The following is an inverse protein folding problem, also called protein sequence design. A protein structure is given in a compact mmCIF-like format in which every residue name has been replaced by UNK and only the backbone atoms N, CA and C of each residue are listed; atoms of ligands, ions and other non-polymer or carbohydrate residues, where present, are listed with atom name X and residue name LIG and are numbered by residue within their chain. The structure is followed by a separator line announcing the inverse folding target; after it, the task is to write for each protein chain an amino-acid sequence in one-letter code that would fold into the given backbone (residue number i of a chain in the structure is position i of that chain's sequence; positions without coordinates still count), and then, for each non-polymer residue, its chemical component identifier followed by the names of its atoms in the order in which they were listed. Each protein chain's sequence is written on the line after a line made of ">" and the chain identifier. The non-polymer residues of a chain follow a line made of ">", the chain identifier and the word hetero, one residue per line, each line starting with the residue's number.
data_IF_901328934110
#
_entry.id   IF_901328934110
#
_cell.length_a   1.000
_cell.length_b   1.000
_cell.length_c   1.000
_cell.angle_alpha   90.00
_cell.angle_beta   90.00
_cell.angle_gamma   90.00
#
_symmetry.space_group_name_H-M   'P 1'
#
loop_
_entity.id
_entity.type
_entity.pdbx_description
1 polymer ?
#
# COMPACT_ATOMS: atom_id res chain seq x y z
N UNK A 1 -2.37 17.93 -2.73
CA UNK A 1 -0.87 17.82 -1.78
C UNK A 1 -1.10 19.49 -1.04
N UNK A 2 -0.63 18.89 0.31
CA UNK A 2 -0.79 20.27 1.02
C UNK A 2 0.13 20.89 0.93
N UNK A 3 0.65 22.37 1.16
CA UNK A 3 2.08 23.20 0.52
C UNK A 3 2.78 22.81 1.89
N UNK A 4 2.69 22.77 2.98
CA UNK A 4 3.84 22.68 3.91
C UNK A 4 3.97 21.11 4.16
N UNK A 5 3.48 20.03 3.50
CA UNK A 5 4.14 18.64 3.64
C UNK A 5 4.79 18.72 2.08
N UNK A 6 4.12 19.41 0.90
CA UNK A 6 5.19 19.61 -0.19
C UNK A 6 6.51 20.30 -0.25
N UNK A 7 7.14 21.19 0.70
CA UNK A 7 7.93 21.73 1.47
C UNK A 7 9.19 20.58 1.90
N UNK A 8 8.33 20.19 2.57
CA UNK A 8 8.67 19.00 3.64
C UNK A 8 9.58 17.66 2.70
N UNK A 9 8.78 17.48 1.94
CA UNK A 9 9.26 16.58 0.87
C UNK A 9 10.27 17.09 -0.34
N UNK A 10 10.37 18.38 -0.47
CA UNK A 10 11.46 18.34 -1.43
C UNK A 10 12.52 18.81 -1.04
N UNK A 11 12.63 19.42 1.01
CA UNK A 11 13.77 18.94 2.05
C UNK A 11 14.30 17.61 1.83
N UNK A 12 13.61 16.77 1.91
CA UNK A 12 13.81 14.93 1.74
C UNK A 12 14.48 14.95 0.32
N UNK A 13 13.91 15.33 -0.69
CA UNK A 13 14.17 14.60 -1.43
C UNK A 13 15.52 15.76 -2.51
N UNK A 14 16.30 16.13 -1.47
CA UNK A 14 16.58 17.56 -2.21
C UNK A 14 18.33 17.10 -3.20
N UNK A 15 18.68 15.75 -2.47
CA UNK A 15 19.74 14.79 -3.06
C UNK A 15 19.38 13.71 -3.80
N UNK A 16 18.32 13.80 -3.97
CA UNK A 16 17.88 12.59 -4.64
C UNK A 16 18.07 12.09 -5.84
N UNK A 17 19.15 12.63 -6.27
CA UNK A 17 19.95 12.39 -7.93
C UNK A 17 20.90 11.70 -7.29
N UNK A 18 21.53 12.59 -6.15
CA UNK A 18 22.63 11.06 -5.98
C UNK A 18 22.79 10.08 -4.65
N UNK A 19 21.38 10.28 -4.17
CA UNK A 19 21.40 9.37 -3.18
C UNK A 19 20.04 8.68 -3.69
N UNK A 20 20.54 7.35 -3.56
CA UNK A 20 19.00 6.15 -4.12
C UNK A 20 18.37 5.78 -2.78
N UNK A 21 19.13 5.87 -1.70
CA UNK A 21 18.51 5.31 -0.61
C UNK A 21 17.55 6.15 0.40
N UNK A 22 16.83 7.66 -0.67
CA UNK A 22 16.33 8.20 0.24
C UNK A 22 14.48 7.77 0.32
N UNK A 23 14.10 7.66 1.65
CA UNK A 23 12.77 7.18 1.48
C UNK A 23 12.20 7.96 2.58
N UNK A 24 10.81 8.26 1.94
CA UNK A 24 9.53 8.89 3.28
C UNK A 24 8.46 7.71 3.09
N UNK A 25 8.03 7.98 4.74
CA UNK A 25 7.22 7.39 5.37
C UNK A 25 5.43 7.38 4.32
N UNK A 26 4.60 6.66 3.47
CA UNK A 26 3.70 6.90 3.44
C UNK A 26 2.35 7.54 4.21
N UNK A 27 2.47 6.79 5.35
CA UNK A 27 2.10 7.91 6.21
C UNK A 27 3.22 8.27 7.31
N UNK A 28 3.08 9.92 7.21
CA UNK A 28 3.94 10.51 8.13
C UNK A 28 3.34 10.75 9.59
N UNK A 29 2.08 10.27 9.60
CA UNK A 29 1.66 10.70 11.30
C UNK A 29 1.93 9.54 12.08
N UNK A 30 1.73 8.39 11.17
CA UNK A 30 2.06 6.99 11.86
C UNK A 30 2.69 6.05 11.06
N UNK A 31 4.25 6.20 10.93
CA UNK A 31 4.61 5.77 10.04
C UNK A 31 4.96 3.77 10.24
N UNK A 32 5.10 3.52 11.45
CA UNK A 32 5.17 2.39 12.22
C UNK A 32 3.92 1.25 12.64
N UNK A 33 2.37 2.48 12.54
CA UNK A 33 1.40 1.31 12.89
C UNK A 33 0.37 1.43 12.00
N UNK A 34 -0.47 0.28 11.51
CA UNK A 34 -1.31 -0.52 10.71
C UNK A 34 -3.00 0.29 11.23
N UNK A 35 -3.55 1.46 10.72
CA UNK A 35 -4.42 2.03 11.19
C UNK A 35 -4.99 3.04 9.93
N UNK A 36 -6.26 3.50 10.07
CA UNK A 36 -6.83 4.08 9.33
C UNK A 36 -6.48 6.09 9.02
N UNK A 37 -4.70 6.26 9.88
CA UNK A 37 -4.40 7.71 9.87
C UNK A 37 -3.92 7.72 8.07
N UNK A 38 -3.77 6.90 7.41
CA UNK A 38 -3.54 6.75 5.93
C UNK A 38 -4.68 7.72 5.08
N UNK A 39 -5.78 7.17 5.30
CA UNK A 39 -7.20 7.88 4.87
C UNK A 39 -6.92 9.07 5.36
N UNK A 40 -7.07 9.48 6.72
CA UNK A 40 -7.21 10.93 7.18
C UNK A 40 -6.09 11.62 6.60
N UNK A 41 -4.94 11.12 6.56
CA UNK A 41 -3.81 12.14 5.83
C UNK A 41 -4.73 12.70 4.19
N UNK A 42 -4.99 11.31 3.12
CA UNK A 42 -5.46 12.33 1.86
C UNK A 42 -6.28 13.04 2.30
N UNK A 43 -7.23 13.13 2.96
CA UNK A 43 -8.19 14.44 3.44
C UNK A 43 -7.45 15.89 3.50
N UNK A 44 -6.17 15.80 4.26
CA UNK A 44 -5.76 16.86 4.43
C UNK A 44 -4.17 16.94 3.12
N UNK A 45 -4.64 15.96 2.49
CA UNK A 45 -3.44 16.71 1.09
C UNK A 45 -2.01 15.86 1.81
N UNK A 46 -2.05 15.12 2.55
CA UNK A 46 -1.07 14.48 3.09
C UNK A 46 -0.33 12.99 2.43
N UNK A 47 -1.34 12.77 1.00
CA UNK A 47 -0.74 11.47 0.55
C UNK A 47 0.57 11.19 0.03
N UNK A 48 2.02 10.74 -0.21
CA UNK A 48 2.88 10.80 -0.24
C UNK A 48 2.83 10.54 -1.92
N UNK A 49 2.15 9.48 -2.53
CA UNK A 49 2.32 9.29 -3.73
C UNK A 49 1.16 9.89 -4.68
N UNK A 50 0.83 10.30 -6.07
CA UNK A 50 -0.45 10.77 -6.40
C UNK A 50 -1.02 9.80 -6.38
N UNK A 51 -0.96 8.61 -7.00
CA UNK A 51 -2.36 7.55 -6.80
C UNK A 51 -2.64 7.72 -5.17
N UNK A 52 -2.20 8.13 -4.28
CA UNK A 52 -3.23 7.83 -3.25
C UNK A 52 -3.62 9.15 -3.03
N UNK A 53 -3.49 10.01 -3.73
CA UNK A 53 -3.90 12.04 -3.59
C UNK A 53 -5.23 11.72 -4.98
N UNK A 54 -5.29 10.38 -5.92
CA UNK A 54 -6.28 10.52 -6.63
C UNK A 54 -7.06 9.55 -5.77
N UNK A 55 -7.23 8.62 -5.13
CA UNK A 55 -8.02 8.09 -4.43
C UNK A 55 -8.83 9.21 -3.79
N UNK A 56 -8.54 10.02 -3.20
CA UNK A 56 -9.45 11.35 -2.46
C UNK A 56 -9.89 12.34 -3.55
N UNK A 57 -9.06 12.57 -4.42
CA UNK A 57 -9.72 13.39 -5.72
C UNK A 57 -10.60 12.79 -6.90
N UNK A 58 -10.96 11.33 -7.15
CA UNK A 58 -11.78 11.31 -7.75
C UNK A 58 -13.23 10.64 -7.08
N UNK A 59 -14.21 10.91 -7.50
CA UNK A 59 -15.40 10.82 -7.39
C UNK A 59 -15.92 9.72 -6.96
N UNK A 60 -15.34 8.41 -7.55
CA UNK A 60 -15.57 7.16 -7.33
C UNK A 60 -14.97 6.42 -6.13
N UNK A 61 -13.96 6.98 -5.58
CA UNK A 61 -13.33 6.32 -4.36
C UNK A 61 -13.12 7.45 -3.09
N UNK A 62 -13.28 8.60 -3.34
CA UNK A 62 -13.87 9.50 -2.45
C UNK A 62 -14.30 9.08 -1.32
N UNK A 63 -15.49 8.55 -1.48
CA UNK A 63 -16.94 8.35 -0.23
C UNK A 63 -15.93 6.72 0.25
N UNK A 64 -15.21 6.14 0.00
CA UNK A 64 -14.65 5.47 0.55
C UNK A 64 -13.65 6.09 1.40
N UNK A 65 -12.77 6.92 0.88
CA UNK A 65 -11.54 7.92 1.70
C UNK A 65 -11.86 8.42 2.78
N UNK A 66 -13.83 8.72 2.37
CA UNK A 66 -14.78 9.79 3.83
C UNK A 66 -14.52 8.58 4.96
N UNK A 67 -15.20 7.30 4.54
CA UNK A 67 -15.89 6.69 5.55
C UNK A 67 -14.47 6.01 6.11
N UNK A 68 -13.82 5.38 5.63
CA UNK A 68 -12.31 4.77 6.52
C UNK A 68 -11.70 5.88 7.06
N UNK A 69 -11.82 7.03 6.97
CA UNK A 69 -10.97 8.35 7.32
C UNK A 69 -12.10 8.33 8.75
N UNK A 70 -13.46 8.47 8.83
CA UNK A 70 -14.28 8.36 9.76
C UNK A 70 -14.36 7.15 10.89
N UNK A 71 -14.37 5.62 10.47
CA UNK A 71 -14.34 4.89 10.59
C UNK A 71 -13.48 3.47 10.63
N UNK A 72 -12.87 3.12 11.92
CA UNK A 72 -11.48 2.66 11.63
C UNK A 72 -12.15 1.12 11.77
N UNK A 73 -12.83 0.38 11.93
CA UNK A 73 -13.88 -0.67 12.18
C UNK A 73 -14.09 -1.11 10.87
N UNK A 74 -14.58 -0.06 9.65
CA UNK A 74 -15.00 0.03 8.53
C UNK A 74 -13.91 -0.85 7.55
N UNK A 75 -12.60 0.25 7.96
CA UNK A 75 -11.57 -0.01 6.82
C UNK A 75 -10.86 -1.22 7.42
N UNK A 76 -10.81 -1.59 8.42
CA UNK A 76 -10.05 -3.24 9.01
C UNK A 76 -11.06 -3.88 8.00
N UNK A 77 -12.63 -4.04 8.44
CA UNK A 77 -13.50 -5.07 7.98
C UNK A 77 -13.49 -5.28 6.37
N UNK A 78 -12.94 -4.15 5.04
CA UNK A 78 -12.93 -3.97 4.09
C UNK A 78 -11.46 -4.88 4.17
N UNK A 79 -10.77 -4.19 4.71
CA UNK A 79 -9.13 -4.69 4.65
C UNK A 79 -8.83 -5.67 4.16
N UNK A 80 -9.69 -6.61 5.58
CA UNK A 80 -9.45 -8.20 5.74
C UNK A 80 -9.74 -8.77 4.28
N UNK A 81 -11.57 -8.16 3.98
CA UNK A 81 -12.40 -8.86 2.76
C UNK A 81 -11.35 -8.78 1.64
N UNK A 82 -10.88 -7.13 1.39
CA UNK A 82 -9.82 -7.39 0.03
C UNK A 82 -8.82 -8.50 -0.05
N UNK A 83 -7.59 -8.14 1.13
CA UNK A 83 -6.87 -8.85 1.37
C UNK A 83 -7.14 -10.85 1.08
N UNK A 84 -8.39 -10.97 1.45
CA UNK A 84 -8.61 -12.57 0.84
C UNK A 84 -9.09 -12.51 -0.06
N UNK A 85 -9.45 -11.85 -1.17
CA UNK A 85 -9.83 -11.56 -2.41
C UNK A 85 -8.75 -11.55 -3.17
N UNK A 86 -7.62 -10.91 -2.80
CA UNK A 86 -6.13 -10.46 -3.30
C UNK A 86 -5.80 -12.04 -3.01
N UNK A 87 -5.37 -12.79 -1.83
CA UNK A 87 -5.24 -13.98 -1.56
C UNK A 87 -5.61 -15.20 -3.18
N UNK A 88 -6.48 -14.94 -3.54
CA UNK A 88 -7.10 -16.32 -4.30
C UNK A 88 -6.59 -16.08 -5.68
N UNK A 89 -6.21 -14.72 -5.83
CA UNK A 89 -5.81 -14.27 -7.28
C UNK A 89 -4.69 -14.81 -8.10
N UNK A 90 -5.17 -16.16 -9.26
CA UNK A 90 -4.17 -16.87 -10.05
C UNK A 90 -3.32 -18.42 -8.91
N UNK A 91 -4.08 -18.46 -7.99
CA UNK A 91 -3.64 -19.40 -6.52
C UNK A 91 -3.56 -20.78 -7.63
N UNK A 92 -2.19 -21.44 -7.41
CA UNK A 92 -2.25 -22.61 -7.91
C UNK A 92 -2.65 -24.08 -7.02
N UNK A 93 -3.47 -24.75 -7.68
CA UNK A 93 -4.12 -25.85 -7.11
C UNK A 93 -3.36 -27.13 -7.58
N UNK A 94 -3.96 -28.38 -6.46
CA UNK A 94 -3.55 -29.92 -6.88
C UNK A 94 -2.15 -29.80 -7.33
N UNK A 95 -1.97 -30.23 -8.76
CA UNK A 95 -0.72 -30.39 -9.17
C UNK A 95 0.17 -29.25 -10.36
N UNK A 96 -0.87 -28.33 -10.31
CA UNK A 96 -0.49 -27.22 -11.13
C UNK A 96 1.07 -26.33 -10.59
N UNK A 97 1.44 -26.49 -9.41
CA UNK A 97 2.60 -26.24 -8.08
C UNK A 97 3.26 -27.10 -7.65
N UNK A 98 4.24 -26.66 -6.69
CA UNK A 98 5.18 -27.50 -5.60
C UNK A 98 5.31 -26.59 -4.22
N UNK A 99 5.19 -27.30 -3.61
CA UNK A 99 5.61 -26.94 -2.19
C UNK A 99 6.99 -26.76 -2.19
N UNK A 100 7.70 -25.61 -2.49
CA UNK A 100 8.97 -25.32 -2.19
C UNK A 100 9.96 -25.38 -1.13
N UNK A 101 10.90 -26.58 -1.25
CA UNK A 101 12.07 -26.81 -0.24
C UNK A 101 12.86 -25.16 0.17
N UNK A 102 12.64 -24.67 -0.77
CA UNK A 102 13.60 -23.01 -0.47
C UNK A 102 12.54 -22.28 -1.53
N UNK A 103 12.06 -20.90 -1.02
CA UNK A 103 11.57 -19.67 -1.86
C UNK A 103 12.17 -19.49 -2.94
N UNK A 104 13.15 -19.53 -2.96
CA UNK A 104 14.38 -18.35 -3.36
C UNK A 104 14.50 -19.37 -4.71
N UNK A 105 14.37 -20.79 -4.79
CA UNK A 105 14.56 -21.76 -6.38
C UNK A 105 13.58 -22.70 -6.42
N UNK A 106 12.97 -23.40 -7.32
CA UNK A 106 12.52 -24.48 -7.62
C UNK A 106 13.15 -25.37 -7.07
N UNK A 107 12.16 -27.07 -6.74
CA UNK A 107 13.06 -27.89 -6.30
C UNK A 107 13.56 -28.46 -7.50
N UNK A 108 14.63 -29.04 -7.81
CA UNK A 108 15.74 -29.71 -8.42
C UNK A 108 14.93 -31.13 -8.29
N UNK A 109 13.84 -31.54 -9.63
CA UNK A 109 13.59 -33.16 -9.77
C UNK A 109 12.75 -33.27 -11.08
N UNK A 110 13.08 -34.40 -11.97
CA UNK A 110 11.79 -33.95 -13.07
C UNK A 110 10.33 -33.41 -12.38
N UNK A 111 9.95 -32.51 -13.37
CA UNK A 111 8.58 -32.02 -12.79
C UNK A 111 7.76 -33.26 -13.32
N UNK A 112 6.60 -33.28 -12.41
CA UNK A 112 5.83 -34.45 -12.34
C UNK A 112 4.76 -33.71 -13.65
N UNK A 113 4.74 -34.96 -15.17
CA UNK A 113 4.00 -34.67 -15.76
C UNK A 113 2.70 -33.99 -15.83
#
# INVERSE_FOLDING_TARGET
>A
MNPSYAKGLQAVCKDYLNDSTIAAFNDIMTPGKFDNMYFINLERGLGLLSTDEELWTDPRTKPFVQLYAANTTAFFDDFGRAMEKMSLLGVKTGADGEVRRRCDTYNHGPMPK
#
